data_IF_875319694225
#
_entry.id   IF_875319694225
#
_cell.length_a   1.000
_cell.length_b   1.000
_cell.length_c   1.000
_cell.angle_alpha   90.00
_cell.angle_beta   90.00
_cell.angle_gamma   90.00
#
_symmetry.space_group_name_H-M   'P 1'
#
loop_
_entity.id
_entity.type
_entity.pdbx_description
1 polymer ?
#
# COMPACT_ATOMS: atom_id res chain seq x y z
N UNK A 1 1.19 -4.26 -3.67
CA UNK A 1 0.79 -5.33 -3.63
C UNK A 1 1.38 -6.60 -3.47
N UNK A 2 1.49 -7.04 -4.08
CA UNK A 2 2.31 -8.27 -3.81
C UNK A 2 3.50 -8.48 -3.83
N UNK A 3 4.05 -7.77 -4.73
CA UNK A 3 5.58 -7.39 -4.79
C UNK A 3 6.16 -6.86 -3.25
N UNK A 4 5.55 -6.08 -2.12
CA UNK A 4 5.87 -5.87 -1.25
C UNK A 4 6.14 -7.01 -0.36
N UNK A 5 4.82 -8.02 -0.22
CA UNK A 5 4.91 -8.92 0.69
C UNK A 5 5.70 -9.56 0.07
N UNK A 6 6.54 -9.47 -1.14
CA UNK A 6 7.24 -11.14 -1.22
C UNK A 6 9.04 -9.95 -1.11
N UNK A 7 9.02 -8.55 -1.07
CA UNK A 7 10.01 -7.92 -0.91
C UNK A 7 10.46 -7.98 0.41
N UNK A 8 9.21 -7.97 1.39
CA UNK A 8 9.41 -7.64 3.48
C UNK A 8 10.70 -8.66 3.19
N UNK A 9 10.58 -10.20 3.39
CA UNK A 9 11.83 -10.95 4.00
C UNK A 9 12.77 -10.51 3.89
N UNK A 10 13.43 -10.23 2.61
CA UNK A 10 14.56 -9.45 1.69
C UNK A 10 14.97 -8.51 2.65
N UNK A 11 14.06 -7.90 2.40
CA UNK A 11 14.43 -6.04 3.12
C UNK A 11 14.33 -6.40 4.43
N UNK A 12 13.48 -7.45 5.29
CA UNK A 12 13.89 -7.59 7.05
C UNK A 12 15.52 -8.00 7.15
N UNK A 13 15.61 -8.88 6.23
CA UNK A 13 16.83 -9.70 6.25
C UNK A 13 17.77 -8.61 6.26
N UNK A 14 17.64 -7.69 5.50
CA UNK A 14 18.57 -7.23 4.40
C UNK A 14 18.83 -5.57 5.62
N UNK A 15 18.03 -5.06 6.05
CA UNK A 15 18.23 -3.93 7.10
C UNK A 15 18.08 -4.55 8.29
N UNK A 16 18.42 -5.98 9.27
CA UNK A 16 18.40 -5.94 10.08
C UNK A 16 17.18 -5.62 11.23
N UNK A 17 16.26 -4.96 10.93
CA UNK A 17 15.01 -4.84 11.30
C UNK A 17 13.97 -4.99 10.78
N UNK A 18 12.52 -5.28 11.73
CA UNK A 18 11.37 -5.40 11.31
C UNK A 18 10.87 -4.14 9.85
N UNK A 19 10.18 -4.75 9.29
CA UNK A 19 9.72 -4.28 8.53
C UNK A 19 8.07 -4.49 7.90
N UNK A 20 7.36 -3.70 8.16
CA UNK A 20 5.77 -4.15 8.21
C UNK A 20 4.88 -3.51 6.92
N UNK A 21 4.43 -4.75 6.56
CA UNK A 21 3.42 -4.64 5.57
C UNK A 21 2.33 -3.67 5.95
N UNK A 22 2.11 -2.42 4.90
CA UNK A 22 0.91 -1.54 5.80
C UNK A 22 -0.08 -1.41 4.48
N UNK A 23 -1.04 -1.30 4.93
CA UNK A 23 -2.36 -0.90 3.76
C UNK A 23 -3.02 0.28 4.34
N UNK A 24 -3.30 1.12 2.94
CA UNK A 24 -4.01 2.34 3.40
C UNK A 24 -3.80 2.97 1.86
N UNK A 25 -4.24 4.34 1.75
CA UNK A 25 -4.17 5.33 0.82
C UNK A 25 -3.05 6.27 0.57
N UNK A 26 -2.99 7.16 -0.46
CA UNK A 26 -2.45 7.94 -0.45
C UNK A 26 -3.04 9.52 -0.75
N UNK A 27 -3.32 10.22 -0.19
CA UNK A 27 -3.65 11.46 -0.17
C UNK A 27 -2.71 12.48 -1.07
N UNK A 28 -3.43 13.03 -2.73
CA UNK A 28 -2.58 13.44 -3.82
C UNK A 28 -3.36 14.79 -3.60
N UNK A 29 -4.22 15.38 -2.47
CA UNK A 29 -4.75 16.72 -2.42
C UNK A 29 -5.94 17.03 -3.30
N UNK A 30 -6.32 15.83 -4.28
CA UNK A 30 -8.08 15.60 -4.71
C UNK A 30 -8.82 15.31 -3.35
N UNK A 31 -10.17 15.57 -4.41
CA UNK A 31 -11.02 15.58 -3.31
C UNK A 31 -11.65 13.77 -2.88
N UNK A 32 -10.68 13.00 -3.62
CA UNK A 32 -11.22 11.09 -3.59
C UNK A 32 -9.68 10.53 -3.44
N UNK A 33 -8.55 11.38 -3.42
CA UNK A 33 -7.03 10.83 -2.79
C UNK A 33 -7.19 9.55 -4.49
N UNK A 34 -6.18 8.92 -4.12
CA UNK A 34 -5.77 7.45 -4.74
C UNK A 34 -5.91 6.25 -3.86
N UNK A 35 -6.80 5.32 -4.71
CA UNK A 35 -7.02 3.80 -4.02
C UNK A 35 -7.62 4.51 -2.52
N UNK A 36 -8.68 5.17 -2.24
CA UNK A 36 -9.51 5.98 -1.29
C UNK A 36 -10.35 4.55 -0.42
N UNK A 37 -9.41 4.42 0.70
CA UNK A 37 -9.92 3.31 1.80
C UNK A 37 -10.02 3.63 3.17
N UNK A 38 -10.87 4.05 3.98
CA UNK A 38 -11.19 4.38 5.34
C UNK A 38 -11.44 3.37 6.29
N UNK A 39 -12.32 3.56 7.16
CA UNK A 39 -12.91 2.63 8.19
C UNK A 39 -14.68 2.31 7.83
N UNK A 40 -15.11 2.91 7.20
CA UNK A 40 -16.51 2.52 6.49
C UNK A 40 -16.21 1.63 5.57
N UNK A 41 -15.16 1.70 4.68
CA UNK A 41 -14.84 0.84 3.43
C UNK A 41 -14.48 -0.21 4.48
N UNK A 42 -13.61 -0.19 4.99
CA UNK A 42 -13.36 -1.24 6.17
C UNK A 42 -14.47 -2.41 6.49
N UNK A 43 -15.09 -1.89 7.62
CA UNK A 43 -16.05 -2.17 8.18
C UNK A 43 -17.35 -2.71 6.94
N UNK A 44 -17.53 -2.01 6.12
CA UNK A 44 -18.34 -2.55 4.79
C UNK A 44 -17.84 -4.41 4.50
N UNK A 45 -16.34 -4.29 4.33
CA UNK A 45 -16.02 -5.26 3.51
C UNK A 45 -15.49 -6.23 4.57
N UNK A 46 -15.31 -5.85 5.73
CA UNK A 46 -15.28 -7.37 6.80
C UNK A 46 -16.81 -7.37 7.13
N UNK A 47 -17.51 -6.95 6.96
CA UNK A 47 -19.12 -7.52 6.70
C UNK A 47 -19.53 -8.60 5.96
N UNK A 48 -19.24 -7.90 4.59
CA UNK A 48 -19.80 -8.44 3.34
C UNK A 48 -19.22 -9.41 2.62
N UNK A 49 -17.85 -9.39 2.98
CA UNK A 49 -16.55 -9.84 1.92
C UNK A 49 -16.25 -9.10 0.67
N UNK A 50 -14.89 -9.39 0.04
CA UNK A 50 -15.03 -8.83 -1.25
C UNK A 50 -15.22 -9.80 -2.07
N UNK A 51 -15.96 -9.23 -3.06
CA UNK A 51 -16.53 -9.77 -4.54
C UNK A 51 -16.44 -9.30 -5.69
N UNK A 52 -15.77 -8.28 -5.54
CA UNK A 52 -15.35 -7.46 -7.01
C UNK A 52 -13.73 -8.06 -7.96
N UNK A 53 -14.06 -7.33 -8.68
CA UNK A 53 -12.66 -8.07 -9.55
C UNK A 53 -11.53 -6.83 -8.60
N UNK A 54 -12.14 -5.75 -8.26
CA UNK A 54 -10.78 -5.04 -7.88
C UNK A 54 -11.19 -4.02 -6.84
N UNK A 55 -10.01 -3.74 -6.09
CA UNK A 55 -9.95 -3.19 -4.83
C UNK A 55 -9.82 -2.13 -4.43
N UNK A 56 -9.85 -0.77 -4.46
CA UNK A 56 -9.20 0.31 -3.98
C UNK A 56 -8.47 0.30 -2.45
N UNK A 57 -7.55 -0.32 -2.83
CA UNK A 57 -6.43 -0.45 -1.27
C UNK A 57 -4.80 -0.26 -2.24
N UNK A 58 -3.73 0.61 -1.19
CA UNK A 58 -2.58 0.50 -1.84
C UNK A 58 -2.10 0.00 -0.61
N UNK A 59 -0.68 -0.39 -0.76
CA UNK A 59 -0.17 -0.93 -0.20
C UNK A 59 1.11 -0.45 -0.28
N UNK A 60 2.54 -0.68 0.69
CA UNK A 60 3.62 -0.16 1.11
C UNK A 60 4.58 -0.74 2.12
N UNK A 61 5.31 -0.47 2.49
CA UNK A 61 6.41 -1.52 3.66
C UNK A 61 6.76 0.24 4.09
N UNK A 62 6.58 0.21 5.76
CA UNK A 62 6.89 1.08 6.50
C UNK A 62 7.75 0.49 7.67
N UNK A 63 8.83 1.36 7.67
CA UNK A 63 10.11 1.12 8.71
C UNK A 63 9.57 1.34 10.01
N UNK A 64 10.39 1.06 11.55
CA UNK A 64 10.03 1.23 12.45
C UNK A 64 10.11 2.69 12.76
N UNK A 65 11.02 3.68 11.66
CA UNK A 65 11.47 4.95 11.95
C UNK A 65 10.38 5.80 11.01
N UNK A 66 9.52 5.03 10.51
CA UNK A 66 8.37 5.80 9.92
C UNK A 66 9.01 6.03 8.27
N UNK A 67 10.18 5.66 7.79
CA UNK A 67 9.99 5.66 6.19
C UNK A 67 9.13 4.57 5.16
N UNK A 68 9.18 4.94 4.30
CA UNK A 68 7.85 4.33 3.55
C UNK A 68 9.03 3.97 2.66
N UNK A 69 9.03 2.64 2.36
CA UNK A 69 9.67 2.01 1.11
C UNK A 69 8.28 1.33 0.02
N UNK A 70 8.07 2.29 -1.12
CA UNK A 70 6.97 2.33 -1.94
C UNK A 70 7.54 1.71 -3.51
N UNK A 71 7.12 0.58 -3.87
CA UNK A 71 7.33 -0.29 -5.28
C UNK A 71 7.02 -0.08 -6.06
N UNK A 72 5.48 0.58 -5.53
CA UNK A 72 4.85 0.50 -7.14
C UNK A 72 4.07 2.13 -7.01
N UNK A 73 4.08 2.83 -6.29
CA UNK A 73 3.04 4.48 -6.60
C UNK A 73 3.61 5.05 -7.64
N UNK A 74 5.13 4.92 -7.39
CA UNK A 74 5.91 5.80 -9.03
C UNK A 74 5.14 5.21 -10.21
N UNK A 75 5.52 4.13 -10.52
CA UNK A 75 4.66 3.28 -11.78
C UNK A 75 3.04 3.69 -12.15
N UNK A 76 2.18 3.69 -10.99
CA UNK A 76 1.32 3.99 -10.80
C UNK A 76 0.91 5.41 -11.45
N UNK A 77 1.51 6.34 -10.52
CA UNK A 77 1.25 8.13 -11.29
C UNK A 77 1.77 8.13 -12.84
N UNK A 78 3.01 7.80 -12.83
CA UNK A 78 3.63 7.35 -14.05
C UNK A 78 2.35 7.00 -15.71
N UNK A 79 1.72 6.15 -15.33
CA UNK A 79 0.38 5.58 -16.18
C UNK A 79 -1.03 6.17 -16.03
N UNK A 80 -0.95 7.14 -14.69
CA UNK A 80 -1.96 7.87 -14.63
C UNK A 80 -1.65 9.35 -15.31
N UNK A 81 -0.50 9.62 -15.45
CA UNK A 81 -0.40 10.87 -15.91
C UNK A 81 -0.09 10.80 -17.56
N UNK A 82 0.36 9.64 -17.91
CA UNK A 82 0.90 9.20 -19.74
C UNK A 82 2.11 9.24 -19.42
N UNK A 83 2.83 9.33 -18.50
CA UNK A 83 4.80 9.58 -18.52
C UNK A 83 5.10 8.26 -18.42
N UNK A 84 6.21 8.25 -18.80
CA UNK A 84 7.20 6.87 -19.12
C UNK A 84 8.39 6.97 -18.54
N UNK A 85 8.67 8.00 -18.07
CA UNK A 85 9.32 8.74 -17.37
C UNK A 85 9.07 8.40 -15.40
N UNK A 86 9.77 7.38 -15.23
CA UNK A 86 9.55 7.10 -13.56
C UNK A 86 8.94 5.51 -13.12
N UNK A 87 8.70 5.24 -14.58
CA UNK A 87 8.32 3.69 -14.27
C UNK A 87 9.20 2.81 -14.02
N UNK A 88 8.71 1.75 -12.67
CA UNK A 88 9.95 1.04 -12.08
C UNK A 88 10.73 1.77 -10.87
N UNK A 89 9.93 3.29 -10.85
CA UNK A 89 11.28 3.99 -9.52
C UNK A 89 10.42 3.38 -8.57
N UNK A 90 11.26 3.60 -7.40
CA UNK A 90 11.13 3.59 -6.13
C UNK A 90 10.95 4.59 -5.08
N UNK A 91 10.09 4.40 -4.65
CA UNK A 91 9.66 5.51 -2.88
C UNK A 91 10.78 5.00 -1.94
N UNK A 92 11.67 5.88 -1.34
CA UNK A 92 12.49 5.27 -0.19
C UNK A 92 12.43 6.90 0.63
N UNK A 93 11.45 6.89 1.57
CA UNK A 93 11.83 8.35 2.48
C UNK A 93 10.92 8.14 3.53
N UNK A 94 11.36 9.00 4.92
CA UNK A 94 10.34 9.46 5.03
C UNK A 94 9.23 9.95 4.88
N UNK A 95 7.92 9.54 5.48
CA UNK A 95 6.41 10.18 5.04
C UNK A 95 6.53 11.89 5.22
N UNK A 96 7.11 11.89 6.05
CA UNK A 96 6.93 13.34 6.10
C UNK A 96 7.87 14.66 5.59
N UNK A 97 8.82 14.04 4.58
CA UNK A 97 9.33 14.18 3.41
C UNK A 97 8.88 14.34 2.10
N UNK A 98 8.17 13.79 1.92
CA UNK A 98 7.38 13.86 1.02
C UNK A 98 6.68 14.73 0.35
N UNK A 99 6.73 15.28 -0.71
CA UNK A 99 5.57 16.75 -0.95
C UNK A 99 4.75 16.43 -2.03
N UNK A 100 3.73 17.10 -1.91
CA UNK A 100 2.24 16.58 -2.78
C UNK A 100 1.70 15.38 -2.83
N UNK A 101 2.17 14.71 -1.79
CA UNK A 101 1.59 13.00 -1.38
C UNK A 101 1.56 13.36 -0.20
N UNK A 102 0.68 12.53 0.75
CA UNK A 102 0.19 11.94 2.19
C UNK A 102 -0.23 10.75 1.92
N UNK A 103 0.98 9.48 2.45
CA UNK A 103 0.70 8.29 3.07
C UNK A 103 -0.45 8.42 4.02
N UNK A 104 -1.59 7.80 4.17
CA UNK A 104 -2.53 7.77 5.22
C UNK A 104 -2.81 5.82 5.56
N UNK A 105 -1.91 5.83 6.56
CA UNK A 105 -1.35 4.12 6.56
C UNK A 105 -2.68 4.05 8.01
N UNK A 106 -3.62 3.10 6.81
CA UNK A 106 -5.06 2.28 8.01
C UNK A 106 -4.68 1.23 9.04
N UNK A 107 -4.01 0.15 7.98
CA UNK A 107 -4.24 -1.43 8.67
C UNK A 107 -3.05 -1.83 8.41
N UNK A 108 -2.17 -2.40 9.56
CA UNK A 108 -1.00 -3.38 9.45
C UNK A 108 -1.09 -4.97 9.18
N UNK A 109 -0.64 -5.50 8.09
CA UNK A 109 -0.20 -7.06 8.02
C UNK A 109 -1.17 -7.04 6.60
N UNK A 110 -1.44 -8.48 6.43
CA UNK A 110 -2.63 -9.19 5.54
C UNK A 110 -3.60 -9.84 5.69
N UNK A 111 -3.89 -9.41 7.24
CA UNK A 111 -5.05 -10.35 8.05
C UNK A 111 -6.31 -9.56 7.69
N UNK A 112 -6.72 -8.61 7.13
CA UNK A 112 -7.58 -7.53 6.38
C UNK A 112 -7.96 -8.33 5.14
N UNK A 113 -6.96 -8.68 4.57
CA UNK A 113 -7.08 -9.14 3.05
C UNK A 113 -7.66 -11.05 3.15
N UNK A 114 -6.88 -11.49 3.96
CA UNK A 114 -7.86 -12.93 4.13
C UNK A 114 -8.84 -13.05 4.60
N UNK A 115 -9.42 -12.04 5.52
CA UNK A 115 -10.96 -11.65 6.37
C UNK A 115 -12.03 -11.53 5.26
N UNK A 116 -11.99 -10.09 4.38
CA UNK A 116 -12.38 -9.86 3.06
C UNK A 116 -12.17 -11.29 1.91
N UNK A 117 -11.29 -12.46 1.76
CA UNK A 117 -11.61 -12.66 1.12
C UNK A 117 -10.57 -12.61 -0.16
N UNK A 118 -10.16 -11.73 0.12
CA UNK A 118 -9.01 -11.76 -1.37
C UNK A 118 -7.77 -12.32 -1.45
N UNK A 119 -6.95 -12.89 -0.27
CA UNK A 119 -6.31 -13.45 0.23
C UNK A 119 -6.53 -15.14 0.34
N UNK A 120 -7.11 -16.32 -0.23
CA UNK A 120 -7.50 -17.16 -0.48
C UNK A 120 -5.90 -18.08 0.21
N UNK A 121 -5.87 -18.41 1.37
CA UNK A 121 -5.37 -19.64 1.79
C UNK A 121 -5.45 -21.02 0.49
N UNK A 122 -4.19 -21.25 0.62
CA UNK A 122 -4.38 -22.62 -0.36
C UNK A 122 -4.20 -24.09 0.85
N UNK A 123 -5.51 -24.19 1.33
CA UNK A 123 -5.14 -25.76 1.64
C UNK A 123 -4.84 -26.49 0.72
#
# INVERSE_FOLDING_TARGET
MPIHLKARPVLEKWLGCSVYYTLGWIDDGSSNGLFWFDDEIIAEKLAAGHKGETLNIHAWLTLPTMEIIDLTLTTTLCLLQGRKEGEGGVIVKKADELTGLSYKPMLIGETYLHNIGVIKSIT
#
